data_IF_258113440569
#
_entry.id   IF_258113440569
#
_cell.length_a   1.000
_cell.length_b   1.000
_cell.length_c   1.000
_cell.angle_alpha   90.00
_cell.angle_beta   90.00
_cell.angle_gamma   90.00
#
_symmetry.space_group_name_H-M   'P 1'
#
loop_
_entity.id
_entity.type
_entity.pdbx_description
1 polymer ?
#
# COMPACT_ATOMS: atom_id res chain seq x y z
N UNK A 1 30.06 -33.54 -10.06
CA UNK A 1 29.38 -32.35 -11.05
C UNK A 1 28.25 -31.95 -10.33
N UNK A 2 27.42 -32.41 -9.47
CA UNK A 2 26.37 -32.05 -9.10
C UNK A 2 26.92 -31.21 -7.37
N UNK A 3 27.61 -31.49 -6.48
CA UNK A 3 27.82 -30.98 -5.58
C UNK A 3 28.54 -29.81 -5.73
N UNK A 4 29.23 -29.12 -6.79
CA UNK A 4 29.88 -27.86 -7.49
C UNK A 4 28.76 -26.95 -7.91
N UNK A 5 27.59 -27.49 -8.40
CA UNK A 5 26.44 -27.02 -8.84
C UNK A 5 25.52 -26.26 -7.36
N UNK A 6 25.54 -27.41 -6.74
CA UNK A 6 25.12 -26.89 -5.92
C UNK A 6 25.25 -25.89 -4.78
N UNK A 7 26.71 -25.79 -4.29
CA UNK A 7 27.78 -25.07 -3.76
C UNK A 7 27.54 -23.51 -4.74
N UNK A 8 27.63 -23.50 -5.97
CA UNK A 8 27.54 -22.45 -6.82
C UNK A 8 25.95 -22.05 -6.94
N UNK A 9 25.11 -22.22 -6.61
CA UNK A 9 23.75 -21.92 -6.39
C UNK A 9 23.45 -21.67 -5.07
N UNK A 10 23.67 -21.89 -4.41
CA UNK A 10 24.17 -21.70 -2.29
C UNK A 10 24.72 -19.80 -2.78
N UNK A 11 26.21 -20.06 -3.33
CA UNK A 11 27.04 -18.83 -3.20
C UNK A 11 26.48 -17.47 -4.14
N UNK A 12 25.44 -18.01 -5.13
CA UNK A 12 24.77 -17.35 -5.76
C UNK A 12 23.57 -16.79 -5.24
N UNK A 13 23.19 -17.52 -4.60
CA UNK A 13 21.67 -17.27 -3.87
C UNK A 13 22.17 -16.48 -2.93
N UNK A 14 23.09 -16.04 -1.74
CA UNK A 14 23.15 -15.41 -0.90
C UNK A 14 24.12 -14.34 -1.24
N UNK A 15 24.66 -14.32 -2.16
CA UNK A 15 24.90 -12.85 -3.11
C UNK A 15 23.82 -12.25 -3.75
N UNK A 16 22.86 -12.60 -4.26
CA UNK A 16 21.74 -11.96 -4.66
C UNK A 16 21.06 -11.60 -3.51
N UNK A 17 20.49 -12.18 -2.62
CA UNK A 17 20.05 -11.97 -1.56
C UNK A 17 20.83 -11.21 -0.62
N UNK A 18 21.54 -11.30 -0.40
CA UNK A 18 22.56 -9.91 0.04
C UNK A 18 22.97 -8.25 -0.29
N UNK A 19 22.60 -8.47 -1.57
CA UNK A 19 23.08 -7.26 -2.47
C UNK A 19 21.18 -7.08 -2.57
N UNK A 20 20.38 -7.58 -2.53
CA UNK A 20 18.94 -7.03 -2.46
C UNK A 20 18.52 -6.36 -1.17
N UNK A 21 18.84 -7.37 -0.21
CA UNK A 21 18.82 -6.70 0.81
C UNK A 21 19.71 -5.50 2.08
N UNK A 22 20.11 -5.27 1.27
CA UNK A 22 21.49 -4.27 1.06
C UNK A 22 21.02 -2.87 0.48
N UNK A 23 20.61 -3.28 -0.86
CA UNK A 23 19.93 -2.03 -1.53
C UNK A 23 18.79 -1.85 -1.20
N UNK A 24 17.86 -2.90 -0.45
CA UNK A 24 16.76 -1.78 0.60
C UNK A 24 17.09 -1.28 1.42
N UNK A 25 17.90 -1.66 2.49
CA UNK A 25 18.37 -1.04 3.50
C UNK A 25 18.74 0.14 2.97
N UNK A 26 19.88 0.49 2.25
CA UNK A 26 20.05 1.75 1.51
C UNK A 26 19.09 2.74 1.08
N UNK A 27 17.57 2.29 0.58
CA UNK A 27 16.63 3.59 0.40
C UNK A 27 15.47 3.15 1.22
N UNK A 28 15.87 2.43 2.04
CA UNK A 28 14.52 2.91 3.67
C UNK A 28 15.56 3.57 4.50
N UNK A 29 16.90 3.83 4.52
CA UNK A 29 17.31 4.79 5.01
C UNK A 29 16.76 6.09 5.22
N UNK A 30 17.01 6.69 3.81
CA UNK A 30 16.36 8.43 3.40
C UNK A 30 15.01 8.75 3.98
N UNK A 31 13.98 7.29 3.86
CA UNK A 31 12.71 7.37 4.42
C UNK A 31 12.85 7.44 5.83
N UNK A 32 13.63 7.16 6.16
CA UNK A 32 13.82 7.11 8.02
C UNK A 32 14.37 8.37 8.26
N UNK A 33 15.54 8.85 7.73
CA UNK A 33 16.23 10.03 8.56
C UNK A 33 15.78 11.35 7.68
N UNK A 34 15.13 11.29 6.53
CA UNK A 34 14.95 12.42 5.75
C UNK A 34 13.12 12.23 6.05
N UNK A 35 12.18 11.47 6.50
CA UNK A 35 10.74 11.97 6.62
C UNK A 35 10.82 13.74 7.45
N UNK A 36 10.18 14.45 6.24
CA UNK A 36 10.56 15.56 6.57
C UNK A 36 9.55 16.04 8.05
N UNK A 37 9.99 15.96 8.91
CA UNK A 37 9.07 16.70 10.26
C UNK A 37 7.83 17.86 9.44
N UNK A 38 6.33 17.46 9.95
CA UNK A 38 5.95 17.68 9.04
C UNK A 38 6.05 19.77 9.19
N UNK A 39 5.67 20.26 7.72
CA UNK A 39 5.81 21.41 8.09
C UNK A 39 4.52 22.08 8.66
N UNK A 40 5.13 22.70 10.07
CA UNK A 40 4.07 23.46 11.25
C UNK A 40 3.16 24.71 9.68
N UNK A 41 2.15 24.73 9.52
CA UNK A 41 1.78 24.95 8.38
C UNK A 41 0.31 25.27 9.20
N UNK A 42 0.00 26.41 9.23
CA UNK A 42 -1.25 26.85 10.05
C UNK A 42 -2.29 26.33 9.70
N UNK A 43 -3.17 25.72 11.08
CA UNK A 43 -4.68 25.03 10.91
C UNK A 43 -5.45 24.52 9.79
N UNK A 44 -5.04 24.07 9.04
CA UNK A 44 -6.17 24.04 7.79
C UNK A 44 -5.45 22.35 7.18
N UNK A 45 -6.14 21.45 8.03
CA UNK A 45 -6.14 19.71 8.07
C UNK A 45 -5.21 19.24 7.55
N UNK A 46 -4.03 18.75 7.97
CA UNK A 46 -3.22 17.29 7.90
C UNK A 46 -4.18 16.25 7.25
N UNK A 47 -5.55 16.28 8.13
CA UNK A 47 -6.67 14.88 7.55
C UNK A 47 -7.13 15.15 6.35
N UNK A 48 -7.43 16.09 5.55
CA UNK A 48 -7.48 16.29 4.09
C UNK A 48 -6.76 15.93 3.17
N UNK A 49 -5.23 15.68 3.33
CA UNK A 49 -3.98 15.25 2.51
C UNK A 49 -3.99 13.90 2.77
N UNK A 50 -4.65 13.10 3.29
CA UNK A 50 -4.73 11.92 3.97
C UNK A 50 -5.86 11.07 3.36
N UNK A 51 -7.31 11.84 3.43
CA UNK A 51 -8.75 11.33 2.66
C UNK A 51 -8.87 12.42 1.19
N UNK A 52 -9.14 11.37 0.25
CA UNK A 52 -9.49 12.11 -0.77
C UNK A 52 -10.86 11.36 -1.17
N UNK A 53 -11.83 12.21 -1.42
CA UNK A 53 -12.92 11.92 -1.79
C UNK A 53 -13.54 12.29 -3.01
N UNK A 54 -14.45 11.30 -3.57
CA UNK A 54 -14.53 10.90 -5.09
C UNK A 54 -16.15 10.84 -4.76
N UNK A 55 -16.91 11.74 -6.15
CA UNK A 55 -18.21 11.88 -6.19
C UNK A 55 -17.94 10.92 -7.73
N UNK A 56 -19.39 10.27 -8.30
CA UNK A 56 -19.21 9.75 -9.70
C UNK A 56 -20.79 9.14 -9.85
N UNK A 57 -20.70 8.56 -10.95
CA UNK A 57 -22.12 7.87 -11.34
C UNK A 57 -21.28 6.33 -11.51
N UNK A 58 -21.62 5.74 -10.62
CA UNK A 58 -21.36 3.72 -10.91
C UNK A 58 -22.40 3.60 -12.13
N UNK A 59 -21.69 2.45 -13.04
CA UNK A 59 -23.09 1.83 -14.11
C UNK A 59 -22.64 0.53 -13.42
N UNK A 60 -23.60 -0.41 -13.03
CA UNK A 60 -24.06 -1.74 -12.08
C UNK A 60 -24.61 -2.41 -13.38
N UNK A 61 -23.28 -3.55 -14.14
CA UNK A 61 -24.03 -4.17 -15.43
C UNK A 61 -24.19 -5.63 -14.97
N UNK A 62 -25.57 -6.52 -15.09
CA UNK A 62 -25.66 -7.43 -14.92
C UNK A 62 -25.69 -8.36 -16.29
N UNK A 63 -24.56 -9.36 -16.76
CA UNK A 63 -24.87 -9.61 -18.26
C UNK A 63 -25.98 -11.07 -17.85
N UNK A 64 -26.03 -12.04 -17.00
CA UNK A 64 -26.37 -12.98 -16.89
C UNK A 64 -27.70 -13.20 -15.70
N UNK A 65 -28.55 -14.29 -15.79
CA UNK A 65 -28.93 -15.07 -16.45
C UNK A 65 -29.72 -13.94 -17.51
N UNK A 66 -30.33 -12.34 -17.27
CA UNK A 66 -31.39 -11.18 -18.02
C UNK A 66 -30.41 -10.17 -17.64
N UNK A 67 -30.23 -9.65 -19.03
CA UNK A 67 -29.05 -8.24 -18.75
C UNK A 67 -29.75 -7.17 -18.15
N UNK A 68 -29.51 -7.14 -17.31
CA UNK A 68 -30.29 -5.74 -16.15
C UNK A 68 -28.91 -4.48 -16.05
N UNK A 69 -29.05 -3.50 -15.76
CA UNK A 69 -28.14 -2.36 -15.75
C UNK A 69 -29.18 -1.19 -15.19
N UNK A 70 -28.04 -0.30 -14.32
CA UNK A 70 -28.90 0.72 -13.97
C UNK A 70 -27.64 1.30 -13.07
N UNK A 71 -27.88 2.87 -13.31
CA UNK A 71 -27.21 3.69 -12.73
C UNK A 71 -27.08 4.37 -11.16
N UNK A 72 -26.21 5.21 -10.78
CA UNK A 72 -26.17 5.25 -9.23
C UNK A 72 -25.29 6.28 -8.57
N UNK A 73 -25.75 7.40 -7.91
CA UNK A 73 -24.49 8.48 -6.97
C UNK A 73 -24.15 7.80 -5.99
N UNK A 74 -22.41 7.74 -6.28
CA UNK A 74 -21.84 7.04 -5.58
C UNK A 74 -20.92 8.32 -4.69
N UNK A 75 -20.74 8.68 -3.51
CA UNK A 75 -19.33 8.93 -3.02
C UNK A 75 -18.61 8.26 -2.11
N UNK A 76 -17.31 7.97 -2.24
CA UNK A 76 -16.29 7.53 -1.73
C UNK A 76 -15.53 8.01 -1.01
N UNK A 77 -14.64 7.71 -0.06
CA UNK A 77 -13.89 8.29 0.46
C UNK A 77 -12.32 7.20 0.87
N UNK A 78 -11.17 7.38 -0.39
CA UNK A 78 -10.01 7.40 0.10
C UNK A 78 -9.04 7.53 0.96
N UNK A 79 -9.10 6.55 1.65
CA UNK A 79 -8.19 7.03 3.33
C UNK A 79 -6.94 6.03 3.05
N UNK A 80 -6.22 7.09 3.55
CA UNK A 80 -4.51 6.08 3.84
C UNK A 80 -4.35 5.75 5.12
N UNK A 81 -4.12 4.79 5.73
CA UNK A 81 -4.30 4.33 6.58
C UNK A 81 -3.34 4.27 7.29
N UNK A 82 -1.81 4.46 7.00
CA UNK A 82 -0.57 4.80 7.50
C UNK A 82 -0.62 6.28 7.89
N UNK A 83 -0.97 7.37 6.90
CA UNK A 83 -1.46 8.74 7.56
C UNK A 83 -2.34 9.01 8.37
N UNK A 84 -3.45 8.35 8.92
CA UNK A 84 -4.22 8.92 9.02
C UNK A 84 -5.14 7.55 10.37
N UNK A 85 -4.13 6.93 10.97
CA UNK A 85 -4.51 6.20 12.30
C UNK A 85 -5.30 6.42 12.97
N UNK A 86 -5.73 7.70 13.21
CA UNK A 86 -6.90 8.40 14.38
C UNK A 86 -8.55 8.10 13.49
N UNK A 87 -8.49 8.19 11.97
CA UNK A 87 -9.89 7.84 11.28
C UNK A 87 -10.54 6.83 11.24
N UNK A 88 -9.69 5.79 11.97
CA UNK A 88 -9.64 4.07 11.71
C UNK A 88 -11.51 4.36 11.70
N UNK A 89 -12.50 4.20 10.84
CA UNK A 89 -13.95 3.94 10.45
C UNK A 89 -14.47 2.34 11.13
N UNK A 90 -13.31 1.82 10.90
CA UNK A 90 -14.05 0.02 11.25
C UNK A 90 -12.09 -0.39 11.46
N UNK A 91 -12.86 -1.87 11.82
CA UNK A 91 -11.81 -2.89 12.77
C UNK A 91 -10.22 -3.16 11.78
N UNK A 92 -10.08 -2.63 10.83
CA UNK A 92 -8.95 -2.86 9.79
C UNK A 92 -7.92 -1.81 9.82
N UNK A 93 -7.36 -2.25 11.09
CA UNK A 93 -5.69 -1.43 10.76
C UNK A 93 -5.04 -1.59 9.34
N UNK A 94 -4.28 -0.80 9.44
CA UNK A 94 -3.05 -0.57 7.83
C UNK A 94 -2.26 -2.19 8.05
N UNK A 95 -1.82 -2.68 9.39
CA UNK A 95 -1.32 -4.02 9.55
C UNK A 95 -1.84 -4.73 8.81
N UNK A 96 -3.14 -5.25 9.40
CA UNK A 96 -4.54 -5.96 8.67
C UNK A 96 -4.72 -5.69 7.47
N UNK A 97 -4.66 -5.21 6.88
CA UNK A 97 -4.70 -4.80 5.34
C UNK A 97 -4.26 -5.44 4.81
N UNK A 98 -2.64 -4.97 5.11
CA UNK A 98 -1.41 -5.59 4.81
C UNK A 98 -1.21 -7.29 4.56
N UNK A 99 -1.62 -7.73 5.72
CA UNK A 99 -1.85 -9.28 6.49
C UNK A 99 -2.51 -9.65 4.91
N UNK A 100 -4.10 -9.39 4.92
CA UNK A 100 -5.14 -9.70 4.09
C UNK A 100 -4.87 -9.44 2.63
N UNK A 101 -3.96 -8.38 2.37
CA UNK A 101 -3.83 -8.38 0.92
C UNK A 101 -2.49 -9.54 0.40
N UNK A 102 -1.76 -9.30 1.16
CA UNK A 102 -0.87 -10.28 1.37
C UNK A 102 0.37 -9.07 0.54
N UNK A 103 0.28 -8.14 1.25
CA UNK A 103 1.40 -7.10 0.46
C UNK A 103 2.58 -6.40 1.63
N UNK A 104 3.58 -5.83 1.18
CA UNK A 104 3.98 -5.18 2.50
C UNK A 104 4.08 -3.37 1.85
N UNK A 105 3.70 -3.00 1.27
CA UNK A 105 3.23 -1.71 0.59
C UNK A 105 2.71 -0.84 1.77
N UNK A 106 2.87 0.82 1.00
CA UNK A 106 1.83 1.73 1.79
C UNK A 106 0.54 1.26 1.29
N UNK A 107 -0.38 1.78 2.58
CA UNK A 107 -1.96 1.13 2.52
C UNK A 107 -2.89 2.17 2.74
#
# INVERSE_FOLDING_TARGET
MEGFYLLGSIACTLTKTSLLSLVLAVRSIPHFLFSPAPPSTPATSQADEAVRLYEGLVRHVRLRPVRHAFDYTVRYALIDLDRAPHLQPSRLSADRAREVAQTTGPV
#
